data_IF_967915236124
#
_entry.id   IF_967915236124
#
_cell.length_a   1.000
_cell.length_b   1.000
_cell.length_c   1.000
_cell.angle_alpha   90.00
_cell.angle_beta   90.00
_cell.angle_gamma   90.00
#
_symmetry.space_group_name_H-M   'P 1'
#
loop_
_entity.id
_entity.type
_entity.pdbx_description
1 polymer ?
#
# COMPACT_ATOMS: atom_id res chain seq x y z
N UNK A 1 -4.41 -1.30 -15.94
CA UNK A 1 -3.85 -2.45 -16.04
C UNK A 1 -3.86 -3.27 -13.89
N UNK A 2 -3.86 -4.22 -13.62
CA UNK A 2 -4.30 -4.60 -12.59
C UNK A 2 -3.49 -3.99 -11.34
N UNK A 3 -4.10 -3.31 -10.14
CA UNK A 3 -3.13 -2.88 -9.40
C UNK A 3 -3.72 -3.60 -8.13
N UNK A 4 -3.06 -3.11 -6.84
CA UNK A 4 -3.28 -3.88 -5.79
C UNK A 4 -3.77 -2.76 -4.57
N UNK A 5 -4.74 -2.46 -4.27
CA UNK A 5 -5.41 -1.57 -3.13
C UNK A 5 -5.44 -2.39 -2.05
N UNK A 6 -5.37 -1.40 -0.55
CA UNK A 6 -6.03 -2.49 0.94
C UNK A 6 -5.42 -1.27 2.11
N UNK A 7 -5.61 -1.26 3.39
CA UNK A 7 -4.96 -1.49 4.18
C UNK A 7 -3.63 -1.01 4.87
N UNK A 8 -2.66 -0.30 5.18
CA UNK A 8 -1.14 -0.26 5.48
C UNK A 8 -0.77 -0.93 7.21
N UNK A 9 -0.24 -1.32 7.03
CA UNK A 9 0.51 -2.13 7.78
C UNK A 9 1.58 -1.49 8.40
N UNK A 10 1.92 -1.00 9.24
CA UNK A 10 3.47 -0.66 9.32
C UNK A 10 4.25 -1.84 10.05
N UNK A 11 4.57 -2.33 9.17
CA UNK A 11 5.19 -3.80 9.64
C UNK A 11 5.90 -4.54 7.76
N UNK A 12 6.92 -4.57 8.31
CA UNK A 12 8.08 -5.03 7.15
C UNK A 12 8.08 -6.69 6.61
N UNK A 13 7.76 -7.14 5.79
CA UNK A 13 7.35 -8.84 5.47
C UNK A 13 8.59 -9.08 4.58
N UNK A 14 8.78 -10.42 4.76
CA UNK A 14 9.87 -11.07 4.12
C UNK A 14 9.91 -10.90 2.74
N UNK A 15 8.77 -10.84 2.02
CA UNK A 15 8.15 -10.93 0.51
C UNK A 15 8.39 -9.42 0.15
N UNK A 16 9.12 -8.24 1.30
CA UNK A 16 8.87 -6.92 0.51
C UNK A 16 9.82 -6.34 1.57
N UNK A 17 11.17 -6.70 1.65
CA UNK A 17 12.01 -5.97 2.39
C UNK A 17 12.93 -4.96 2.08
N UNK A 18 12.10 -4.49 1.44
CA UNK A 18 12.59 -2.76 0.80
C UNK A 18 12.00 -1.74 1.84
N UNK A 19 10.78 -2.20 1.79
CA UNK A 19 9.58 -1.04 2.90
C UNK A 19 9.29 -1.76 4.01
N UNK A 20 9.78 -0.81 5.43
CA UNK A 20 8.55 -1.50 6.91
C UNK A 20 7.32 -1.15 6.86
N UNK A 21 6.63 -1.10 5.95
CA UNK A 21 5.10 -1.58 5.20
C UNK A 21 4.52 -2.18 4.74
N UNK A 22 3.40 -2.75 4.64
CA UNK A 22 2.67 -4.42 3.83
C UNK A 22 1.49 -3.96 3.86
N UNK A 23 0.43 -4.33 2.52
CA UNK A 23 -0.73 -4.54 2.75
C UNK A 23 -1.34 -5.30 3.76
N UNK A 24 -2.78 -4.84 4.39
CA UNK A 24 -3.12 -5.98 5.73
C UNK A 24 -3.81 -7.17 4.17
N UNK A 25 -3.49 -8.00 4.01
CA UNK A 25 -4.60 -9.09 3.32
C UNK A 25 -5.67 -9.30 3.33
N UNK A 26 -6.11 -9.13 4.66
CA UNK A 26 -7.85 -9.35 4.60
C UNK A 26 -8.34 -8.26 4.02
N UNK A 27 -7.68 -6.95 3.53
CA UNK A 27 -8.37 -6.09 2.88
C UNK A 27 -7.88 -5.58 1.57
N UNK A 28 -7.31 -6.81 0.65
CA UNK A 28 -6.40 -6.29 -0.67
C UNK A 28 -7.30 -7.03 -1.09
N UNK A 29 -8.01 -5.83 -2.22
CA UNK A 29 -8.33 -5.68 -3.76
C UNK A 29 -8.02 -5.31 -4.76
N UNK A 30 -7.81 -6.06 -5.64
CA UNK A 30 -7.87 -5.39 -7.27
C UNK A 30 -8.10 -4.22 -7.32
N UNK A 31 -7.59 -3.30 -8.42
CA UNK A 31 -8.77 -2.15 -8.94
C UNK A 31 -7.98 -1.75 -9.89
N UNK A 32 -8.43 -0.60 -11.05
CA UNK A 32 -8.14 -0.32 -11.96
C UNK A 32 -8.26 1.14 -11.96
N UNK A 33 -8.57 1.65 -11.23
CA UNK A 33 -8.57 3.83 -11.03
C UNK A 33 -8.11 3.89 -9.56
N UNK A 34 -7.22 4.49 -9.73
CA UNK A 34 -6.75 5.13 -8.42
C UNK A 34 -7.53 6.55 -7.98
N UNK A 35 -7.68 7.23 -6.40
CA UNK A 35 -8.00 7.96 -6.50
C UNK A 35 -7.04 9.03 -5.87
N UNK A 36 -7.09 10.70 -6.37
CA UNK A 36 -5.97 11.25 -5.68
C UNK A 36 -5.73 11.15 -4.13
N UNK A 37 -6.62 10.52 -3.36
CA UNK A 37 -6.59 10.38 -1.75
C UNK A 37 -6.13 9.39 -1.45
N UNK A 38 -5.69 8.29 -2.33
CA UNK A 38 -5.53 7.06 -1.44
C UNK A 38 -3.99 6.80 -2.37
N UNK A 39 -3.82 7.93 -2.94
CA UNK A 39 -2.47 7.40 -4.43
C UNK A 39 -1.52 8.15 -3.60
N UNK A 40 0.40 7.49 -3.39
CA UNK A 40 1.18 7.77 -3.30
C UNK A 40 2.15 7.06 -3.62
N UNK A 41 3.34 7.50 -4.13
CA UNK A 41 4.86 6.76 -4.14
C UNK A 41 5.27 5.76 -3.16
N UNK A 42 5.44 4.89 -3.25
CA UNK A 42 5.98 3.80 -2.22
C UNK A 42 6.96 4.50 -1.38
N UNK A 43 8.17 5.31 -1.94
CA UNK A 43 9.04 5.81 -1.14
C UNK A 43 8.77 7.13 -0.02
N UNK A 44 7.71 7.53 -0.90
CA UNK A 44 7.03 8.53 -0.10
C UNK A 44 6.16 8.19 1.15
N UNK A 45 5.37 7.13 0.86
CA UNK A 45 4.92 6.60 2.29
C UNK A 45 5.79 5.96 2.97
N UNK A 46 6.98 5.33 2.94
CA UNK A 46 7.82 5.14 3.44
C UNK A 46 9.01 6.02 4.49
N UNK A 47 8.76 7.49 3.81
CA UNK A 47 9.90 8.39 4.35
C UNK A 47 8.41 9.24 5.22
N UNK A 48 7.10 8.53 5.21
CA UNK A 48 6.17 9.22 5.54
C UNK A 48 5.37 8.44 6.77
N UNK A 49 6.01 7.52 6.66
CA UNK A 49 5.45 6.29 6.94
C UNK A 49 5.25 6.26 9.11
N UNK A 50 5.10 7.32 9.81
CA UNK A 50 4.70 7.88 10.71
C UNK A 50 3.39 8.54 10.92
N UNK A 51 3.15 9.60 9.46
CA UNK A 51 1.85 10.28 9.46
C UNK A 51 0.91 9.23 8.67
N UNK A 52 1.45 8.09 7.92
CA UNK A 52 -0.02 7.00 7.45
C UNK A 52 -1.05 6.83 8.80
N UNK A 53 -2.10 6.68 7.95
CA UNK A 53 -3.14 6.59 8.64
C UNK A 53 -4.01 7.99 9.66
N UNK A 54 -2.86 8.74 9.61
CA UNK A 54 -3.68 10.12 10.15
C UNK A 54 -3.84 11.11 8.98
N UNK A 55 -3.54 12.54 8.83
CA UNK A 55 -3.49 13.29 7.75
C UNK A 55 -3.43 12.54 6.49
N UNK A 56 -2.05 11.91 6.42
CA UNK A 56 -1.52 11.07 5.03
C UNK A 56 -2.19 10.16 5.00
N UNK A 57 -2.89 9.57 4.20
CA UNK A 57 -3.32 8.08 3.70
C UNK A 57 -4.68 7.98 5.04
N UNK A 58 -5.65 8.46 4.93
CA UNK A 58 -6.90 8.41 5.73
C UNK A 58 -7.36 7.04 5.89
N UNK A 59 -7.51 6.63 7.17
CA UNK A 59 -8.24 5.36 7.40
C UNK A 59 -7.44 4.26 7.24
N UNK A 60 -5.96 4.64 6.74
CA UNK A 60 -5.27 3.47 6.62
C UNK A 60 -4.81 2.93 4.75
N UNK A 61 -5.70 3.70 4.19
CA UNK A 61 -6.03 3.28 2.81
C UNK A 61 -5.10 3.77 1.87
N UNK A 62 -4.96 2.75 1.14
CA UNK A 62 -3.90 2.78 0.20
C UNK A 62 -3.84 2.34 -1.33
N UNK A 63 -3.87 2.88 -2.53
CA UNK A 63 -4.64 2.44 -3.32
C UNK A 63 -3.04 3.16 -4.76
N UNK A 64 -1.97 2.57 -4.58
CA UNK A 64 -0.94 3.19 -5.50
C UNK A 64 -1.25 2.94 -7.15
N UNK A 65 -1.64 3.89 -7.67
CA UNK A 65 -1.91 3.88 -9.30
C UNK A 65 -0.75 3.63 -10.05
N UNK A 66 0.26 3.85 -9.82
CA UNK A 66 1.69 3.87 -10.40
C UNK A 66 2.38 2.12 -10.00
N UNK A 67 1.41 1.52 -9.69
CA UNK A 67 1.86 -0.38 -9.01
C UNK A 67 1.38 -0.93 -10.42
N UNK A 68 2.20 -2.38 -9.92
CA UNK A 68 1.62 -3.36 -11.26
C UNK A 68 1.71 -4.52 -10.19
N UNK A 69 1.25 -5.56 -10.39
CA UNK A 69 0.94 -6.68 -9.80
C UNK A 69 1.81 -7.56 -10.54
N UNK A 70 3.23 -8.23 -9.95
CA UNK A 70 4.02 -8.74 -10.36
C UNK A 70 3.64 -10.74 -9.65
N UNK A 71 3.19 -10.82 -8.61
CA UNK A 71 3.11 -11.99 -8.05
C UNK A 71 2.00 -11.93 -6.78
N UNK A 72 1.32 -13.38 -6.95
CA UNK A 72 0.87 -13.19 -5.15
C UNK A 72 1.86 -14.53 -4.79
N UNK A 73 1.64 -13.87 -3.06
CA UNK A 73 2.53 -14.93 -2.18
C UNK A 73 1.52 -14.93 -1.23
N UNK A 74 1.77 -16.61 -0.89
CA UNK A 74 1.23 -17.22 0.35
C UNK A 74 1.72 -17.07 1.58
N UNK A 75 0.91 -17.34 2.82
CA UNK A 75 1.83 -16.92 4.10
C UNK A 75 2.42 -17.84 4.16
#
# INVERSE_FOLDING_TARGET
MVHVQGRILKKRQPYNPRYDFSLDPDTTEFFNYADEVCDAELFYVEEHLDEVCGAFLPGCHYCPGASTLIREVRP
#
